data_IF_900213259850
#
_entry.id   IF_900213259850
#
_cell.length_a   1.000
_cell.length_b   1.000
_cell.length_c   1.000
_cell.angle_alpha   90.00
_cell.angle_beta   90.00
_cell.angle_gamma   90.00
#
_symmetry.space_group_name_H-M   'P 1'
#
loop_
_entity.id
_entity.type
_entity.pdbx_description
1 polymer ?
#
# COMPACT_ATOMS: atom_id res chain seq x y z
N UNK A 1 -30.08 10.99 -18.31
CA UNK A 1 -30.09 9.60 -18.30
C UNK A 1 -29.26 9.13 -17.05
N UNK A 2 -30.92 8.27 -16.50
CA UNK A 2 -30.56 7.94 -15.46
C UNK A 2 -29.71 5.95 -15.43
N UNK A 3 -28.09 6.62 -14.87
CA UNK A 3 -26.81 5.83 -14.77
C UNK A 3 -27.26 4.96 -13.85
N UNK A 4 -28.01 3.54 -13.91
CA UNK A 4 -28.24 2.69 -12.79
C UNK A 4 -26.81 2.17 -12.18
N UNK A 5 -26.16 3.05 -11.71
CA UNK A 5 -24.57 2.15 -11.28
C UNK A 5 -25.10 1.53 -10.32
N UNK A 6 -24.53 0.46 -10.08
CA UNK A 6 -23.90 -0.52 -8.77
C UNK A 6 -24.88 -0.62 -7.51
N UNK A 7 -26.02 -1.38 -7.98
CA UNK A 7 -26.79 -1.60 -6.85
C UNK A 7 -25.72 -2.65 -5.84
N UNK A 8 -24.97 -2.35 -6.05
CA UNK A 8 -23.90 -2.97 -4.53
C UNK A 8 -24.99 -3.37 -3.54
N UNK A 9 -25.42 -4.29 -3.70
CA UNK A 9 -26.26 -4.79 -2.71
C UNK A 9 -25.40 -5.06 -1.26
N UNK A 10 -25.72 -3.82 -0.72
CA UNK A 10 -24.85 -3.77 0.89
C UNK A 10 -26.17 -4.42 1.50
N UNK A 11 -26.55 -5.57 1.65
CA UNK A 11 -27.85 -6.50 1.83
C UNK A 11 -26.68 -7.78 2.94
N UNK A 12 -25.79 -7.13 3.73
CA UNK A 12 -25.58 -8.14 4.55
C UNK A 12 -26.01 -7.36 6.09
N UNK A 13 -27.04 -6.86 6.27
CA UNK A 13 -27.63 -5.85 7.34
C UNK A 13 -29.47 -6.75 7.83
N UNK A 14 -29.44 -7.80 7.31
CA UNK A 14 -30.85 -8.34 7.27
C UNK A 14 -31.26 -9.93 7.90
N UNK A 15 -30.10 -10.76 8.83
CA UNK A 15 -29.82 -12.28 9.02
C UNK A 15 -29.64 -12.14 10.63
N UNK A 16 -29.57 -11.59 11.10
CA UNK A 16 -29.28 -11.34 12.60
C UNK A 16 -30.49 -11.25 13.46
N UNK A 17 -31.64 -11.14 13.17
CA UNK A 17 -33.28 -10.82 14.10
C UNK A 17 -33.37 -12.39 14.42
N UNK A 18 -33.16 -13.65 14.74
CA UNK A 18 -33.87 -14.47 14.99
C UNK A 18 -33.11 -15.66 15.95
N UNK A 19 -32.58 -15.18 17.27
CA UNK A 19 -31.64 -16.34 17.94
C UNK A 19 -31.41 -15.43 19.30
N UNK A 20 -32.18 -15.62 20.50
CA UNK A 20 -31.72 -15.29 21.53
C UNK A 20 -30.07 -16.22 22.29
N UNK A 21 -29.96 -15.72 23.05
CA UNK A 21 -28.92 -15.72 23.68
C UNK A 21 -28.12 -17.14 23.70
N UNK A 22 -26.67 -16.98 22.79
CA UNK A 22 -25.76 -17.55 23.35
C UNK A 22 -24.51 -17.30 22.84
N UNK A 23 -23.32 -16.78 23.73
CA UNK A 23 -22.31 -16.53 23.79
C UNK A 23 -21.62 -16.26 22.26
N UNK A 24 -21.85 -17.45 21.88
CA UNK A 24 -21.22 -17.19 20.40
C UNK A 24 -21.87 -16.19 19.28
N UNK A 25 -23.57 -15.33 19.69
CA UNK A 25 -24.25 -14.63 18.67
C UNK A 25 -23.89 -13.58 19.36
N UNK A 26 -23.58 -13.29 20.95
CA UNK A 26 -22.99 -12.01 21.48
C UNK A 26 -21.30 -11.71 20.84
N UNK A 27 -20.81 -12.84 20.74
CA UNK A 27 -19.21 -12.48 19.98
C UNK A 27 -19.81 -11.75 18.29
N UNK A 28 -20.46 -12.34 17.70
CA UNK A 28 -20.33 -12.23 16.25
C UNK A 28 -20.83 -10.63 16.27
N UNK A 29 -22.04 -10.21 16.86
CA UNK A 29 -22.60 -8.80 17.22
C UNK A 29 -21.44 -7.90 17.89
N UNK A 30 -20.41 -8.32 18.50
CA UNK A 30 -19.40 -7.70 19.36
C UNK A 30 -18.13 -7.38 18.09
N UNK A 31 -18.24 -7.98 17.22
CA UNK A 31 -17.11 -7.84 16.51
C UNK A 31 -17.44 -6.84 15.20
N UNK A 32 -18.86 -7.17 14.82
CA UNK A 32 -19.12 -7.06 13.80
C UNK A 32 -20.21 -5.00 14.50
N UNK A 33 -19.85 -4.44 15.62
CA UNK A 33 -20.48 -3.24 16.25
C UNK A 33 -19.25 -3.04 16.19
N UNK A 34 -17.57 -3.52 16.47
CA UNK A 34 -16.25 -2.58 16.28
C UNK A 34 -16.07 -2.46 14.51
N UNK A 35 -16.21 -3.13 14.50
CA UNK A 35 -15.71 -2.47 13.02
C UNK A 35 -16.95 -1.79 12.48
N UNK A 36 -18.24 -1.75 12.45
CA UNK A 36 -19.16 -0.72 11.82
C UNK A 36 -18.44 0.52 12.56
N UNK A 37 -18.49 0.52 14.07
CA UNK A 37 -18.24 2.04 14.67
C UNK A 37 -16.32 2.63 14.36
N UNK A 38 -15.55 1.82 13.69
CA UNK A 38 -14.07 1.77 13.20
C UNK A 38 -12.88 1.24 15.02
N UNK A 39 -13.91 0.86 15.30
CA UNK A 39 -13.01 0.44 16.36
C UNK A 39 -12.44 -1.04 16.13
N UNK A 40 -11.28 -1.10 15.10
CA UNK A 40 -10.98 -2.42 14.21
C UNK A 40 -9.82 -2.89 15.55
N UNK A 41 -8.90 -2.63 16.22
CA UNK A 41 -8.44 -2.93 17.29
C UNK A 41 -9.07 -3.86 18.07
N UNK A 42 -10.34 -3.45 18.44
CA UNK A 42 -11.03 -4.51 19.56
C UNK A 42 -11.31 -5.29 18.46
N UNK A 43 -11.79 -4.90 17.46
CA UNK A 43 -12.58 -6.50 16.76
C UNK A 43 -11.22 -6.99 16.50
N UNK A 44 -10.00 -7.09 16.06
CA UNK A 44 -8.95 -7.79 15.98
C UNK A 44 -8.60 -8.45 17.38
N UNK A 45 -8.54 -7.76 18.45
CA UNK A 45 -8.36 -8.65 19.92
C UNK A 45 -9.42 -9.51 20.25
N UNK A 46 -10.80 -9.35 20.08
CA UNK A 46 -11.78 -9.84 20.02
C UNK A 46 -11.64 -11.23 19.22
N UNK A 47 -11.63 -11.43 17.92
CA UNK A 47 -11.60 -12.61 16.95
C UNK A 47 -9.67 -12.73 16.97
N UNK A 48 -8.96 -12.76 17.68
CA UNK A 48 -7.89 -13.48 17.54
C UNK A 48 -7.77 -14.19 19.00
N UNK A 49 -8.61 -13.69 20.23
CA UNK A 49 -9.06 -14.34 21.55
C UNK A 49 -9.95 -14.84 21.83
N UNK A 50 -10.92 -14.00 22.35
CA UNK A 50 -12.31 -14.80 23.24
C UNK A 50 -13.12 -15.17 22.17
N UNK A 51 -13.50 -14.82 21.03
CA UNK A 51 -14.44 -15.03 20.08
C UNK A 51 -13.67 -16.25 18.99
N UNK A 52 -12.24 -16.43 19.01
CA UNK A 52 -11.72 -16.77 17.81
C UNK A 52 -12.56 -18.45 17.87
N UNK A 53 -13.28 -19.56 18.38
CA UNK A 53 -13.43 -20.35 18.23
C UNK A 53 -15.06 -20.27 17.68
N UNK A 54 -15.33 -19.45 17.89
CA UNK A 54 -17.19 -18.83 17.49
C UNK A 54 -17.00 -18.21 16.24
N UNK A 55 -16.38 -18.54 15.40
CA UNK A 55 -15.99 -18.08 13.87
C UNK A 55 -15.89 -19.54 13.14
N UNK A 56 -15.97 -20.03 12.15
CA UNK A 56 -15.38 -20.78 10.95
C UNK A 56 -14.15 -20.12 10.75
N UNK A 57 -12.96 -20.93 10.20
CA UNK A 57 -11.55 -20.40 10.18
C UNK A 57 -11.67 -19.27 9.16
N UNK A 58 -12.43 -19.86 8.27
CA UNK A 58 -12.90 -18.58 6.74
C UNK A 58 -13.82 -17.79 7.53
N UNK A 59 -14.36 -17.52 8.33
CA UNK A 59 -15.12 -16.45 8.17
C UNK A 59 -14.30 -15.08 9.07
N UNK A 60 -13.48 -16.10 10.11
CA UNK A 60 -12.66 -15.32 11.02
C UNK A 60 -11.52 -14.95 10.32
N UNK A 61 -11.40 -15.55 9.13
CA UNK A 61 -10.10 -14.68 8.30
C UNK A 61 -10.58 -13.78 7.72
N UNK A 62 -11.56 -13.98 7.00
CA UNK A 62 -12.38 -12.35 6.31
C UNK A 62 -12.69 -10.77 7.15
N UNK A 63 -12.97 -11.32 8.11
CA UNK A 63 -13.40 -10.07 9.26
C UNK A 63 -12.05 -9.27 9.99
N UNK A 64 -11.02 -10.76 10.16
CA UNK A 64 -9.64 -9.52 10.47
C UNK A 64 -9.01 -9.29 9.44
N UNK A 65 -9.17 -10.01 8.01
CA UNK A 65 -8.86 -8.98 6.60
C UNK A 65 -9.46 -7.82 6.77
N UNK A 66 -11.15 -8.01 6.77
CA UNK A 66 -11.42 -6.36 6.96
C UNK A 66 -11.44 -5.45 7.65
N UNK A 67 -10.98 -5.87 9.07
CA UNK A 67 -10.37 -5.42 10.20
C UNK A 67 -9.18 -4.63 10.26
N UNK A 68 -8.05 -5.38 9.46
CA UNK A 68 -6.59 -5.33 9.52
C UNK A 68 -6.60 -3.95 8.54
N UNK A 69 -7.37 -4.32 7.39
CA UNK A 69 -8.06 -3.06 5.98
C UNK A 69 -8.46 -1.66 6.41
N UNK A 70 -9.33 -1.95 7.49
CA UNK A 70 -9.95 -0.56 8.43
C UNK A 70 -8.88 0.04 9.11
N UNK A 71 -8.20 -0.82 9.84
CA UNK A 71 -7.05 -0.16 10.74
C UNK A 71 -6.05 0.27 10.09
N UNK A 72 -5.86 0.06 9.03
CA UNK A 72 -4.79 0.68 7.98
C UNK A 72 -5.04 2.01 7.38
N UNK A 73 -6.44 2.47 7.85
CA UNK A 73 -7.08 3.69 7.44
C UNK A 73 -8.30 3.46 6.12
N UNK A 74 -8.72 2.44 5.92
CA UNK A 74 -9.12 2.01 4.14
C UNK A 74 -10.39 1.00 4.88
N UNK A 75 -11.73 1.66 5.10
CA UNK A 75 -12.85 1.00 5.28
C UNK A 75 -13.08 0.44 3.79
N UNK A 76 -13.74 -0.83 3.86
CA UNK A 76 -14.11 -0.75 2.49
C UNK A 76 -14.74 -0.13 1.86
N UNK A 77 -15.84 0.10 2.03
CA UNK A 77 -16.72 1.27 1.95
C UNK A 77 -16.13 2.53 1.19
N UNK A 78 -15.05 2.47 2.30
CA UNK A 78 -14.05 4.30 1.67
C UNK A 78 -13.23 3.58 0.43
N UNK A 79 -12.86 2.37 0.30
CA UNK A 79 -12.05 2.05 -0.63
C UNK A 79 -12.85 1.99 -1.87
N UNK A 80 -13.93 1.79 -2.25
CA UNK A 80 -14.96 1.98 -2.85
C UNK A 80 -15.32 3.17 -3.32
N UNK A 81 -15.59 3.61 -2.16
CA UNK A 81 -16.08 5.08 -2.68
C UNK A 81 -15.06 6.07 -2.79
N UNK A 82 -13.98 5.90 -2.77
CA UNK A 82 -12.13 6.45 -3.49
C UNK A 82 -12.57 6.11 -4.63
N UNK A 83 -12.79 4.76 -5.24
CA UNK A 83 -13.01 4.71 -6.52
C UNK A 83 -13.86 5.10 -7.21
N UNK A 84 -15.03 5.10 -6.97
CA UNK A 84 -16.26 5.86 -7.60
C UNK A 84 -16.03 7.30 -7.53
N UNK A 85 -15.85 8.07 -6.50
CA UNK A 85 -15.21 9.74 -6.71
C UNK A 85 -14.29 10.09 -7.33
N UNK A 86 -13.41 9.26 -7.68
CA UNK A 86 -12.47 9.49 -8.78
C UNK A 86 -12.59 9.75 -9.98
N UNK A 87 -13.56 8.69 -10.09
CA UNK A 87 -14.14 8.71 -11.72
C UNK A 87 -15.25 9.64 -11.75
N UNK A 88 -15.19 10.92 -11.22
CA UNK A 88 -16.69 11.59 -11.03
C UNK A 88 -16.29 13.34 -10.96
N UNK A 89 -14.99 13.10 -10.57
CA UNK A 89 -13.94 14.50 -10.77
C UNK A 89 -13.43 15.29 -11.81
N UNK A 90 -13.60 16.29 -12.22
CA UNK A 90 -13.21 17.53 -13.36
C UNK A 90 -12.11 17.26 -13.51
N UNK A 91 -10.85 16.62 -12.35
CA UNK A 91 -9.62 16.58 -12.43
C UNK A 91 -9.08 15.23 -12.73
N UNK A 92 -7.54 14.98 -12.65
CA UNK A 92 -7.10 13.63 -12.61
C UNK A 92 -7.58 12.63 -11.71
N UNK A 93 -8.03 11.92 -11.87
CA UNK A 93 -8.77 10.58 -11.42
C UNK A 93 -7.61 10.40 -10.44
N UNK A 94 -6.05 9.39 -10.82
CA UNK A 94 -4.99 9.31 -10.20
C UNK A 94 -4.92 10.50 -8.63
N UNK A 95 -5.08 11.65 -9.46
CA UNK A 95 -4.52 12.43 -8.19
C UNK A 95 -5.20 12.89 -7.03
N UNK A 96 -6.63 12.36 -7.60
CA UNK A 96 -7.83 12.47 -6.36
C UNK A 96 -7.25 11.12 -5.33
N UNK A 97 -7.16 10.32 -5.87
CA UNK A 97 -6.93 9.16 -5.55
C UNK A 97 -5.88 9.09 -4.43
N UNK A 98 -4.54 9.52 -4.99
CA UNK A 98 -3.73 9.86 -4.21
C UNK A 98 -3.68 10.81 -3.04
N UNK A 99 -4.12 11.98 -3.18
CA UNK A 99 -4.47 12.58 -2.00
C UNK A 99 -5.92 12.14 -0.87
N UNK A 100 -6.37 10.88 -1.11
CA UNK A 100 -7.49 10.20 -0.53
C UNK A 100 -6.66 9.02 0.14
N UNK A 101 -6.03 8.48 -0.14
CA UNK A 101 -4.88 7.72 0.14
C UNK A 101 -4.07 8.62 1.78
N UNK A 102 -3.05 9.62 0.98
CA UNK A 102 -2.80 10.29 1.44
C UNK A 102 -3.14 10.84 3.15
N UNK A 103 -4.56 11.35 2.84
CA UNK A 103 -5.27 11.54 3.68
C UNK A 103 -5.64 11.29 4.64
N UNK A 104 -6.14 9.62 4.75
CA UNK A 104 -6.99 8.49 5.22
C UNK A 104 -5.50 7.32 5.86
N UNK A 105 -4.13 7.35 5.43
CA UNK A 105 -3.41 6.08 6.00
C UNK A 105 -2.94 6.70 6.89
N UNK A 106 -3.03 5.48 7.65
CA UNK A 106 -2.50 4.73 9.29
C UNK A 106 -1.03 5.40 9.08
N UNK A 107 -0.25 5.11 10.08
CA UNK A 107 1.61 5.10 10.18
C UNK A 107 2.02 3.75 9.40
N UNK A 108 0.81 2.64 10.19
CA UNK A 108 1.54 1.45 9.85
C UNK A 108 0.41 1.12 8.43
N UNK A 109 0.17 2.35 7.62
CA UNK A 109 -0.83 1.11 7.07
C UNK A 109 0.10 0.12 5.96
N UNK A 110 1.29 0.28 5.49
CA UNK A 110 1.48 -1.03 4.42
C UNK A 110 1.61 -2.30 5.57
N UNK A 111 2.21 -2.58 6.56
CA UNK A 111 1.70 -3.45 7.26
C UNK A 111 0.66 -4.09 7.43
N UNK A 112 -0.33 -3.52 7.61
CA UNK A 112 -1.54 -3.77 8.39
C UNK A 112 -2.59 -4.40 6.65
N UNK A 113 -2.16 -3.21 5.78
CA UNK A 113 -2.38 -3.46 4.41
C UNK A 113 -1.92 -5.03 3.52
N UNK A 114 -0.69 -5.19 3.84
CA UNK A 114 -0.03 -6.73 3.79
C UNK A 114 -0.67 -8.06 4.92
N UNK A 115 -1.31 -7.86 6.00
CA UNK A 115 -2.11 -8.60 7.11
C UNK A 115 -3.49 -8.83 6.53
N UNK A 116 -3.86 -7.77 5.66
CA UNK A 116 -5.03 -7.60 5.38
C UNK A 116 -5.29 -8.84 3.92
N UNK A 117 -4.60 -8.36 3.36
CA UNK A 117 -4.69 -9.18 1.73
C UNK A 117 -4.51 -11.20 2.18
N UNK A 118 -3.12 -11.07 3.26
CA UNK A 118 -3.17 -12.36 3.90
C UNK A 118 -4.33 -13.09 4.03
N UNK A 119 -4.88 -12.08 5.08
CA UNK A 119 -6.41 -12.99 5.38
C UNK A 119 -7.23 -12.85 4.43
N UNK A 120 -7.57 -11.95 3.81
CA UNK A 120 -8.21 -12.25 2.54
C UNK A 120 -8.43 -13.20 1.51
N UNK A 121 -7.27 -13.65 1.28
CA UNK A 121 -6.60 -14.83 1.01
C UNK A 121 -7.00 -16.65 2.05
N UNK A 122 -6.63 -16.10 3.06
CA UNK A 122 -6.68 -17.59 3.81
C UNK A 122 -8.13 -17.99 3.99
N UNK A 123 -9.36 -16.76 3.89
CA UNK A 123 -10.40 -16.82 3.83
C UNK A 123 -10.91 -17.70 2.72
N UNK A 124 -10.71 -17.97 1.76
CA UNK A 124 -10.89 -18.79 0.47
C UNK A 124 -9.99 -19.90 0.68
N UNK A 125 -8.99 -20.00 0.81
CA UNK A 125 -7.81 -21.27 1.22
C UNK A 125 -6.87 -20.86 2.08
N UNK A 126 -6.35 -21.47 3.08
CA UNK A 126 -5.20 -21.39 3.88
C UNK A 126 -3.80 -21.20 3.12
N UNK A 127 -3.82 -21.77 1.87
CA UNK A 127 -2.18 -21.28 1.30
C UNK A 127 -2.91 -20.92 -0.08
N UNK A 128 -3.80 -20.46 -0.34
CA UNK A 128 -4.26 -18.84 -1.43
C UNK A 128 -3.23 -17.97 -1.41
N UNK A 129 -2.90 -17.52 -2.67
CA UNK A 129 -1.83 -16.81 -3.34
C UNK A 129 -2.77 -15.76 -3.70
N UNK A 130 -1.79 -14.81 -4.20
CA UNK A 130 -2.54 -13.45 -5.02
C UNK A 130 -3.19 -14.42 -6.29
N UNK A 131 -1.90 -15.25 -7.31
CA UNK A 131 -2.56 -15.74 -8.42
C UNK A 131 -3.83 -16.66 -8.37
N UNK A 132 -4.14 -17.12 -6.96
CA UNK A 132 -6.00 -17.48 -7.51
C UNK A 132 -6.71 -16.77 -7.15
N UNK A 133 -6.43 -15.12 -6.95
CA UNK A 133 -7.24 -13.94 -7.46
C UNK A 133 -7.17 -13.53 -8.66
N UNK A 134 -6.07 -13.93 -9.70
CA UNK A 134 -5.94 -12.99 -10.86
C UNK A 134 -6.23 -14.22 -11.86
N UNK A 135 -6.29 -15.31 -11.96
CA UNK A 135 -6.51 -16.18 -13.13
C UNK A 135 -8.18 -15.96 -12.88
N UNK A 136 -8.80 -16.05 -14.40
CA UNK A 136 -10.02 -16.24 -14.52
C UNK A 136 -10.12 -17.36 -14.30
N UNK A 137 -11.68 -17.63 -13.37
CA UNK A 137 -12.43 -18.82 -12.89
C UNK A 137 -13.71 -18.62 -13.07
N UNK A 138 -14.29 -19.93 -13.85
CA UNK A 138 -15.46 -19.84 -14.90
C UNK A 138 -16.46 -19.64 -13.18
N UNK A 139 -16.33 -20.47 -12.16
CA UNK A 139 -17.03 -20.69 -11.23
C UNK A 139 -16.72 -20.50 -9.46
N UNK A 140 -16.35 -19.27 -9.27
CA UNK A 140 -16.05 -18.27 -7.94
C UNK A 140 -17.32 -18.53 -7.44
N UNK A 141 -17.10 -18.85 -6.01
CA UNK A 141 -18.33 -18.28 -5.22
C UNK A 141 -18.38 -16.94 -4.73
N UNK A 142 -19.38 -16.43 -4.87
CA UNK A 142 -19.67 -15.03 -4.28
C UNK A 142 -18.81 -14.48 -3.04
N UNK A 143 -18.19 -15.49 -2.06
CA UNK A 143 -16.97 -14.80 -1.04
C UNK A 143 -15.59 -15.10 -1.60
N UNK A 144 -15.31 -15.84 -2.52
CA UNK A 144 -13.87 -15.80 -3.44
C UNK A 144 -13.96 -14.91 -4.09
N UNK A 145 -14.88 -14.36 -4.92
CA UNK A 145 -15.36 -13.03 -5.90
C UNK A 145 -15.07 -11.44 -4.58
N UNK A 146 -15.57 -12.02 -3.79
CA UNK A 146 -15.62 -10.74 -3.06
C UNK A 146 -14.32 -10.37 -2.27
N UNK A 147 -13.93 -11.61 -1.70
CA UNK A 147 -12.52 -11.75 -1.18
C UNK A 147 -11.13 -11.16 -2.04
N UNK A 148 -11.19 -11.85 -3.36
CA UNK A 148 -10.32 -11.07 -4.61
C UNK A 148 -10.52 -10.33 -5.20
N UNK A 149 -11.83 -9.38 -4.89
CA UNK A 149 -11.94 -8.31 -5.44
C UNK A 149 -11.31 -7.01 -4.01
N UNK A 150 -11.47 -7.81 -2.85
CA UNK A 150 -11.01 -7.05 -2.08
C UNK A 150 -9.37 -7.24 -1.56
N UNK A 151 -8.88 -8.31 -2.12
CA UNK A 151 -7.29 -7.83 -2.06
C UNK A 151 -7.04 -7.18 -3.59
N UNK A 152 -7.46 -6.99 -4.46
CA UNK A 152 -7.28 -5.98 -5.75
C UNK A 152 -7.41 -4.48 -5.16
N UNK A 153 -8.45 -4.76 -4.45
CA UNK A 153 -8.21 -3.00 -3.78
C UNK A 153 -7.11 -2.48 -2.68
N UNK A 154 -6.73 -3.55 -2.08
CA UNK A 154 -5.83 -3.95 -0.58
C UNK A 154 -4.41 -3.41 -1.47
N UNK A 155 -4.12 -4.17 -2.73
CA UNK A 155 -2.78 -4.06 -3.46
C UNK A 155 -2.88 -2.37 -4.28
N UNK A 156 -4.12 -1.72 -4.94
CA UNK A 156 -4.46 -0.96 -5.42
C UNK A 156 -3.68 0.31 -4.44
N UNK A 157 -4.35 -0.05 -2.98
CA UNK A 157 -4.01 1.09 -2.24
C UNK A 157 -2.72 1.02 -1.49
N UNK A 158 -2.01 -0.50 -1.33
CA UNK A 158 -0.58 -0.68 -1.18
C UNK A 158 -0.09 -0.04 -1.95
N UNK A 159 -0.21 0.57 -3.39
CA UNK A 159 0.59 1.01 -4.11
C UNK A 159 0.30 2.62 -4.03
N UNK A 160 -0.17 3.40 -4.02
CA UNK A 160 -0.57 4.53 -3.35
C UNK A 160 0.17 4.74 -2.56
N UNK A 161 -0.09 4.23 -1.40
CA UNK A 161 0.56 4.04 0.03
C UNK A 161 2.06 4.10 -0.34
N UNK A 162 2.42 2.44 -0.96
CA UNK A 162 4.11 3.00 -1.17
C UNK A 162 4.56 4.34 -1.64
N UNK A 163 3.94 4.59 -2.76
CA UNK A 163 4.04 6.08 -3.07
C UNK A 163 4.42 7.30 -2.14
N UNK A 164 3.34 7.25 -1.27
CA UNK A 164 3.22 8.57 -0.26
C UNK A 164 4.21 7.85 0.50
N UNK A 165 5.11 6.93 1.05
CA UNK A 165 6.24 6.51 1.64
C UNK A 165 7.73 7.33 0.70
N UNK A 166 7.94 7.32 -0.57
CA UNK A 166 8.88 7.85 -1.58
C UNK A 166 8.83 10.01 -1.08
N UNK A 167 7.88 10.25 -1.20
CA UNK A 167 8.13 11.89 -0.40
C UNK A 167 6.73 12.10 0.45
N UNK A 168 7.12 13.01 1.19
CA UNK A 168 7.18 13.96 2.19
C UNK A 168 5.88 14.92 1.53
N UNK A 169 6.42 15.55 0.43
CA UNK A 169 5.27 16.09 -0.37
C UNK A 169 4.48 15.49 -1.12
N UNK A 170 3.51 15.43 -0.90
CA UNK A 170 2.52 14.66 -1.74
C UNK A 170 1.36 15.71 -2.38
N UNK A 171 1.37 16.72 -1.94
CA UNK A 171 0.40 17.78 -2.37
C UNK A 171 1.49 18.11 -3.87
N UNK A 172 2.62 18.49 -3.63
CA UNK A 172 3.03 18.85 -5.22
C UNK A 172 3.53 17.54 -6.21
N UNK A 173 3.76 16.50 -5.66
CA UNK A 173 4.08 15.19 -6.29
C UNK A 173 2.85 15.40 -6.85
N UNK A 174 1.33 15.29 -6.78
CA UNK A 174 0.17 15.19 -7.34
C UNK A 174 0.05 16.60 -8.20
N UNK A 175 0.25 17.45 -7.96
CA UNK A 175 0.48 18.92 -9.02
C UNK A 175 1.09 18.57 -9.72
N UNK A 176 2.57 17.96 -9.68
CA UNK A 176 3.16 17.40 -10.62
C UNK A 176 2.77 16.38 -11.75
N UNK A 177 2.21 15.58 -11.46
CA UNK A 177 1.57 14.44 -12.31
C UNK A 177 0.67 15.68 -13.33
N UNK A 178 -0.20 16.09 -12.41
CA UNK A 178 -1.07 17.11 -13.34
C UNK A 178 -1.07 18.00 -13.94
N UNK A 179 0.56 18.02 -14.15
CA UNK A 179 1.37 19.54 -15.41
C UNK A 179 1.29 20.52 -14.67
N UNK A 180 1.22 21.01 -13.44
CA UNK A 180 0.59 22.31 -12.93
C UNK A 180 1.99 22.71 -11.86
N UNK A 181 2.41 21.39 -11.42
CA UNK A 181 3.82 21.76 -10.84
C UNK A 181 5.04 21.13 -10.60
N UNK A 182 5.65 21.39 -10.11
CA UNK A 182 7.34 20.08 -10.22
C UNK A 182 7.70 19.05 -9.22
N UNK A 183 7.94 17.91 -9.62
CA UNK A 183 8.20 16.78 -8.94
C UNK A 183 8.98 17.32 -7.75
N UNK A 184 9.20 17.10 -6.34
CA UNK A 184 9.51 17.25 -5.18
C UNK A 184 10.99 16.72 -5.16
N UNK A 185 12.03 17.28 -4.53
CA UNK A 185 13.14 16.88 -4.10
C UNK A 185 13.70 15.74 -4.07
N UNK A 186 12.69 15.33 -2.47
CA UNK A 186 12.59 14.25 -2.09
C UNK A 186 11.91 12.87 -2.58
N UNK A 187 11.09 13.23 -3.70
CA UNK A 187 10.50 12.11 -4.85
C UNK A 187 11.63 11.80 -5.25
N UNK A 188 12.40 12.79 -6.29
CA UNK A 188 13.64 12.52 -6.80
C UNK A 188 14.31 11.86 -6.55
N UNK A 189 14.79 12.49 -4.96
CA UNK A 189 16.01 11.76 -4.72
C UNK A 189 15.34 10.15 -4.43
N UNK A 190 14.20 9.76 -4.26
CA UNK A 190 13.82 8.14 -3.82
C UNK A 190 13.53 7.90 -5.12
N UNK A 191 13.26 8.49 -6.01
CA UNK A 191 13.56 7.92 -7.67
C UNK A 191 15.21 7.42 -8.03
N UNK A 192 15.52 8.58 -7.75
CA UNK A 192 16.67 8.04 -8.10
C UNK A 192 17.83 6.90 -7.37
N UNK A 193 17.18 6.75 -6.15
CA UNK A 193 17.65 5.82 -4.96
C UNK A 193 17.20 4.45 -5.65
N UNK A 194 16.18 4.56 -5.89
CA UNK A 194 15.63 2.88 -7.07
C UNK A 194 15.90 2.75 -7.75
N UNK A 195 16.13 3.87 -8.77
CA UNK A 195 17.12 3.80 -9.68
C UNK A 195 18.51 3.07 -9.44
N UNK A 196 19.42 3.67 -8.65
CA UNK A 196 20.39 3.47 -8.35
C UNK A 196 20.80 2.28 -8.03
N UNK A 197 19.58 1.28 -7.20
CA UNK A 197 19.46 -0.08 -6.39
C UNK A 197 19.27 -0.65 -7.87
N UNK A 198 19.01 -0.46 -8.62
CA UNK A 198 18.36 -1.53 -10.04
C UNK A 198 19.21 -1.09 -11.28
N UNK A 199 19.90 -0.24 -11.15
CA UNK A 199 20.54 -0.24 -12.48
C UNK A 199 21.49 1.20 -12.94
N UNK A 200 21.97 1.65 -11.68
CA UNK A 200 22.94 2.44 -11.48
C UNK A 200 22.88 4.08 -12.48
N UNK A 201 21.47 4.22 -13.23
CA UNK A 201 21.71 5.24 -13.87
C UNK A 201 20.29 6.04 -13.03
N UNK A 202 20.87 7.37 -12.90
CA UNK A 202 19.68 8.14 -11.89
C UNK A 202 19.28 9.32 -13.04
N UNK A 203 18.00 9.07 -13.25
CA UNK A 203 17.05 10.14 -13.91
C UNK A 203 16.99 11.98 -13.57
N UNK A 204 17.33 11.66 -12.30
CA UNK A 204 17.17 13.71 -11.95
C UNK A 204 18.57 14.05 -11.60
N UNK A 205 19.93 13.52 -11.90
CA UNK A 205 21.02 13.82 -11.49
C UNK A 205 21.83 13.67 -9.86
N UNK A 206 20.77 12.76 -9.01
CA UNK A 206 21.40 13.31 -7.93
C UNK A 206 22.80 12.55 -7.82
N UNK A 207 23.57 13.17 -7.00
CA UNK A 207 24.63 12.21 -6.15
C UNK A 207 24.45 11.43 -5.08
N UNK A 208 24.76 10.31 -4.96
CA UNK A 208 24.34 9.15 -4.10
C UNK A 208 26.04 8.35 -3.70
N UNK A 209 26.04 8.92 -2.26
CA UNK A 209 26.97 8.29 -1.38
C UNK A 209 26.92 6.61 -0.86
N UNK A 210 27.02 5.67 -1.16
CA UNK A 210 26.41 4.51 -0.15
C UNK A 210 27.34 4.26 0.78
N UNK A 211 26.87 3.60 1.73
CA UNK A 211 27.36 3.00 3.08
C UNK A 211 26.99 1.55 3.52
N UNK A 212 27.68 0.93 4.21
CA UNK A 212 27.09 -0.30 5.12
C UNK A 212 26.72 0.13 6.16
N UNK A 213 25.25 -0.53 6.61
CA UNK A 213 24.84 -0.67 7.86
C UNK A 213 24.22 -1.61 8.34
N UNK A 214 24.30 -2.05 9.68
CA UNK A 214 23.09 -2.71 10.35
C UNK A 214 22.58 -2.32 11.26
N UNK A 215 21.16 -2.45 10.71
CA UNK A 215 19.80 -2.01 11.70
C UNK A 215 19.22 -3.09 12.26
N UNK A 216 19.37 -3.44 13.58
CA UNK A 216 18.67 -4.49 14.02
C UNK A 216 18.92 -5.51 13.82
N UNK A 217 19.98 -6.17 13.49
CA UNK A 217 20.46 -6.87 12.92
C UNK A 217 20.82 -7.66 11.79
N UNK A 218 19.87 -6.31 10.89
CA UNK A 218 20.35 -6.73 9.28
C UNK A 218 20.75 -5.89 8.23
N UNK A 219 21.41 -5.85 7.49
CA UNK A 219 22.53 -5.41 6.91
C UNK A 219 21.65 -4.87 5.89
N UNK A 220 21.81 -3.59 5.76
CA UNK A 220 21.40 -2.56 4.32
C UNK A 220 22.38 -1.59 3.88
N UNK A 221 22.47 -1.10 2.87
CA UNK A 221 22.85 -0.34 2.18
C UNK A 221 22.38 1.52 2.50
N UNK A 222 22.94 2.45 3.17
CA UNK A 222 22.52 3.45 3.46
C UNK A 222 23.04 4.30 2.33
N UNK A 223 22.25 5.06 2.20
CA UNK A 223 21.95 5.85 0.72
C UNK A 223 22.00 7.50 0.88
N UNK A 224 23.04 7.92 1.34
CA UNK A 224 22.94 9.50 1.01
C UNK A 224 22.79 10.11 -0.24
N UNK A 225 21.76 10.63 -0.37
CA UNK A 225 20.95 11.36 -1.74
C UNK A 225 21.62 12.58 -1.53
N UNK A 226 21.98 13.36 -2.68
CA UNK A 226 22.07 14.90 -2.83
C UNK A 226 21.25 15.04 -3.95
N UNK A 227 20.20 15.80 -3.76
CA UNK A 227 19.57 16.55 -4.42
C UNK A 227 19.69 17.92 -4.43
N UNK A 228 19.80 18.86 -5.84
CA UNK A 228 19.94 20.18 -5.93
C UNK A 228 20.42 21.08 -4.59
N UNK A 229 21.40 20.52 -3.36
CA UNK A 229 21.99 20.52 -2.72
C UNK A 229 21.31 20.23 -1.30
N UNK A 230 20.42 19.70 -1.29
CA UNK A 230 19.87 18.95 -0.04
C UNK A 230 20.02 17.15 -0.29
N UNK A 231 20.20 16.86 1.04
CA UNK A 231 20.30 15.68 1.53
C UNK A 231 19.48 14.90 2.24
N UNK A 232 19.21 13.88 1.11
CA UNK A 232 18.26 12.88 1.51
C UNK A 232 19.15 11.01 2.33
N UNK A 233 18.20 10.76 3.33
CA UNK A 233 18.59 9.06 3.11
C UNK A 233 17.70 8.44 3.12
N UNK A 234 18.01 7.51 2.35
CA UNK A 234 17.50 5.77 1.00
C UNK A 234 18.12 4.90 2.30
N UNK A 235 17.11 3.78 2.04
CA UNK A 235 17.62 2.18 2.43
C UNK A 235 17.65 1.59 1.30
N UNK A 236 18.83 0.99 0.74
CA UNK A 236 18.44 -0.21 -0.21
C UNK A 236 18.99 -1.91 0.49
N UNK A 237 18.88 -2.72 -0.22
CA UNK A 237 19.34 -4.21 0.28
C UNK A 237 21.02 -4.36 0.32
N UNK A 238 21.11 -5.25 1.31
CA UNK A 238 22.65 -4.75 1.16
C UNK A 238 23.35 -5.39 -0.29
N UNK A 239 22.98 -5.91 -1.49
CA UNK A 239 23.24 -6.64 -2.63
C UNK A 239 23.07 -5.68 -3.65
N UNK A 240 22.25 -4.17 -3.16
CA UNK A 240 22.61 -3.34 -3.87
C UNK A 240 23.77 -2.40 -4.48
N UNK A 241 24.01 -1.85 -5.21
CA UNK A 241 23.28 -2.39 -6.74
C UNK A 241 23.39 -3.49 -7.13
N UNK A 242 22.27 -3.68 -7.65
CA UNK A 242 22.35 -4.97 -8.30
C UNK A 242 21.29 -4.93 -9.47
N UNK A 243 21.48 -5.38 -11.04
CA UNK A 243 20.79 -5.33 -12.17
C UNK A 243 19.24 -6.52 -11.98
N UNK A 244 19.35 -7.38 -11.15
CA UNK A 244 18.65 -8.50 -11.55
C UNK A 244 18.04 -8.86 -10.25
N UNK A 245 18.46 -8.25 -9.01
CA UNK A 245 17.87 -8.03 -7.20
C UNK A 245 17.90 -7.41 -6.40
N UNK A 246 18.61 -6.40 -6.77
CA UNK A 246 19.43 -4.71 -6.22
C UNK A 246 17.25 -3.96 -5.99
N UNK A 247 17.27 -3.56 -4.93
CA UNK A 247 15.92 -2.80 -4.54
C UNK A 247 15.89 -2.10 -3.57
N UNK A 248 15.58 -1.06 -3.33
CA UNK A 248 15.38 -0.15 -2.49
C UNK A 248 14.12 -1.13 -1.02
N UNK A 249 14.48 -0.62 0.11
CA UNK A 249 13.64 -0.75 1.22
C UNK A 249 13.02 0.08 1.62
N UNK A 250 11.67 -0.55 2.27
CA UNK A 250 10.53 0.63 2.40
C UNK A 250 10.85 1.35 3.47
N UNK A 251 10.95 2.79 3.49
CA UNK A 251 11.10 3.21 5.35
C UNK A 251 10.30 4.53 5.49
N UNK A 252 10.15 4.51 6.44
CA UNK A 252 9.47 5.30 7.62
C UNK A 252 10.23 6.10 9.42
N UNK A 253 10.20 7.63 8.57
CA UNK A 253 10.87 7.96 8.96
C UNK A 253 12.70 7.50 9.28
N UNK A 254 13.10 8.07 10.40
CA UNK A 254 14.26 8.12 10.62
C UNK A 254 14.70 7.04 12.12
N UNK A 255 15.76 6.23 12.03
CA UNK A 255 16.12 5.17 13.97
C UNK A 255 18.08 5.20 13.67
N UNK A 256 17.85 4.57 14.80
CA UNK A 256 19.33 4.39 15.02
C UNK A 256 19.82 2.87 14.53
N UNK A 257 20.86 2.47 14.77
CA UNK A 257 21.65 1.58 14.84
C UNK A 257 20.60 -0.57 15.37
N UNK A 258 19.71 0.45 16.57
CA UNK A 258 18.94 -0.27 17.01
C UNK A 258 17.21 -0.33 16.30
N UNK A 259 17.02 -0.04 15.55
CA UNK A 259 15.58 0.65 15.19
C UNK A 259 14.90 1.53 16.13
N UNK A 260 15.48 2.23 16.97
CA UNK A 260 14.62 3.46 17.93
C UNK A 260 14.62 4.83 17.39
N UNK A 261 13.63 4.78 16.89
CA UNK A 261 13.22 6.52 16.60
C UNK A 261 13.53 7.09 17.00
N UNK A 262 13.17 7.24 18.31
CA UNK A 262 13.51 8.48 19.47
C UNK A 262 14.75 8.98 19.27
N UNK A 263 15.75 8.82 19.02
CA UNK A 263 17.02 9.42 19.06
C UNK A 263 17.47 10.03 17.40
N UNK A 264 16.07 10.14 16.63
CA UNK A 264 16.79 10.60 15.49
C UNK A 264 15.20 11.36 15.24
N UNK A 265 14.37 11.99 16.35
CA UNK A 265 13.49 12.86 15.92
C UNK A 265 13.60 14.42 15.68
N UNK A 266 13.35 14.56 14.67
CA UNK A 266 13.40 16.05 14.46
C UNK A 266 14.27 16.30 13.38
N UNK A 267 15.20 15.22 13.07
CA UNK A 267 16.33 15.59 11.62
C UNK A 267 15.60 16.07 10.37
N UNK A 268 14.71 15.79 10.39
CA UNK A 268 13.96 15.97 8.80
C UNK A 268 13.36 17.50 8.96
N UNK A 269 13.79 18.06 7.71
CA UNK A 269 12.76 19.70 7.39
C UNK A 269 11.55 18.84 6.86
N UNK A 270 10.73 19.98 6.63
CA UNK A 270 9.20 20.17 6.06
C UNK A 270 9.24 19.66 4.51
N UNK A 271 10.77 19.68 3.98
CA UNK A 271 10.66 18.87 2.37
C UNK A 271 10.95 17.49 2.43
N UNK A 272 11.00 17.26 3.82
CA UNK A 272 11.88 15.70 3.81
C UNK A 272 13.30 15.76 3.52
N UNK A 273 13.99 16.85 3.58
CA UNK A 273 15.82 16.52 3.81
C UNK A 273 16.46 16.88 4.90
N UNK A 274 17.38 16.54 5.73
CA UNK A 274 17.99 16.37 6.63
C UNK A 274 19.08 17.85 6.81
N UNK A 275 18.21 18.53 8.20
CA UNK A 275 18.82 19.94 8.29
C UNK A 275 20.42 20.09 9.11
N UNK A 276 20.26 19.20 10.34
CA UNK A 276 21.29 18.60 10.84
C UNK A 276 22.36 17.77 11.19
N UNK A 277 23.49 17.71 10.13
CA UNK A 277 24.69 16.54 10.37
C UNK A 277 25.12 16.50 11.41
N UNK A 278 25.14 16.82 12.52
CA UNK A 278 25.85 16.38 13.49
C UNK A 278 24.64 15.93 14.20
N UNK A 279 23.71 15.75 14.35
CA UNK A 279 22.25 14.88 14.85
C UNK A 279 22.30 13.76 13.58
N UNK A 280 22.44 13.56 12.59
CA UNK A 280 22.50 12.50 11.30
C UNK A 280 23.64 11.35 11.47
N UNK A 281 25.11 11.50 12.37
CA UNK A 281 25.52 10.82 12.44
C UNK A 281 25.52 9.06 12.54
N UNK A 282 24.26 9.29 13.27
CA UNK A 282 23.90 8.03 14.02
C UNK A 282 22.40 7.88 13.48
N UNK A 283 21.57 8.15 12.64
CA UNK A 283 20.23 8.16 12.31
C UNK A 283 20.59 8.06 11.23
N UNK A 284 19.54 6.38 10.18
CA UNK A 284 19.81 6.31 9.24
C UNK A 284 17.82 5.95 8.58
N UNK A 285 17.62 6.32 7.46
CA UNK A 285 16.09 6.09 7.21
C UNK A 285 15.69 4.74 7.83
N UNK A 286 14.76 4.84 8.61
CA UNK A 286 13.97 3.59 9.27
C UNK A 286 13.14 2.65 8.70
N UNK A 287 13.82 1.28 8.36
CA UNK A 287 12.91 0.07 7.38
C UNK A 287 11.62 0.23 8.25
N UNK A 288 10.42 -0.26 7.30
CA UNK A 288 9.60 -0.67 7.79
C UNK A 288 9.32 -2.24 8.20
N UNK A 289 9.07 -2.28 9.03
CA UNK A 289 8.73 -3.61 9.86
C UNK A 289 7.65 -4.49 9.63
N UNK A 290 7.33 -5.79 8.62
CA UNK A 290 6.29 -6.13 8.16
C UNK A 290 5.68 -7.15 9.04
N UNK A 291 6.42 -7.24 10.48
CA UNK A 291 6.32 -8.71 11.14
C UNK A 291 7.64 -9.49 11.13
N UNK A 292 7.99 -9.93 12.26
CA UNK A 292 8.88 -11.22 12.05
C UNK A 292 10.34 -10.57 11.75
N UNK A 293 10.68 -9.51 11.77
CA UNK A 293 11.79 -9.09 11.23
C UNK A 293 11.69 -8.74 9.73
N UNK A 294 10.53 -9.10 9.09
CA UNK A 294 10.62 -8.86 7.10
C UNK A 294 10.38 -7.28 6.85
N UNK A 295 11.22 -6.93 6.33
CA UNK A 295 11.13 -5.98 5.22
C UNK A 295 10.94 -6.05 3.82
N UNK A 296 10.37 -5.48 3.51
CA UNK A 296 9.56 -5.72 1.99
C UNK A 296 10.71 -4.73 1.05
N UNK A 297 10.78 -4.97 -0.38
CA UNK A 297 11.46 -4.11 -1.08
C UNK A 297 10.29 -3.22 -1.79
N UNK A 298 10.49 -1.89 -2.26
CA UNK A 298 9.96 -0.71 -2.56
C UNK A 298 9.53 -1.44 -4.23
N UNK A 299 10.34 -1.63 -4.68
CA UNK A 299 9.97 -2.29 -6.18
C UNK A 299 8.64 -3.33 -6.23
N UNK A 300 9.14 -4.25 -5.17
CA UNK A 300 7.81 -5.48 -5.45
C UNK A 300 6.78 -4.71 -4.49
N UNK A 301 6.58 -3.51 -3.51
CA UNK A 301 5.13 -2.85 -3.66
C UNK A 301 4.87 -2.39 -4.52
N UNK A 302 5.54 -1.73 -5.63
CA UNK A 302 4.75 -1.00 -6.37
C UNK A 302 4.35 -1.84 -7.63
N UNK A 303 5.14 -2.72 -8.12
CA UNK A 303 4.71 -3.64 -9.40
C UNK A 303 4.50 -4.60 -8.81
N UNK A 304 4.29 -5.40 -8.37
CA UNK A 304 3.83 -6.41 -7.62
C UNK A 304 1.83 -6.32 -7.15
N UNK A 305 2.10 -5.12 -7.00
CA UNK A 305 0.86 -4.71 -5.75
C UNK A 305 0.01 -4.09 -7.36
N UNK A 306 0.54 -3.44 -8.18
CA UNK A 306 -0.26 -2.79 -9.54
C UNK A 306 -0.80 -3.83 -10.07
N UNK A 307 -0.02 -4.66 -10.59
CA UNK A 307 -0.32 -5.40 -11.47
C UNK A 307 -1.53 -6.81 -10.73
N UNK A 308 -0.85 -6.79 -9.62
CA UNK A 308 -1.53 -7.94 -8.79
C UNK A 308 -2.89 -7.46 -8.91
N UNK A 309 -3.11 -6.29 -8.32
CA UNK A 309 -4.52 -5.38 -8.10
C UNK A 309 -4.97 -4.93 -8.97
N UNK A 310 -4.50 -5.00 -10.43
CA UNK A 310 -5.05 -4.90 -11.56
C UNK A 310 -5.52 -5.54 -12.35
N UNK A 311 -4.95 -7.06 -12.10
CA UNK A 311 -5.89 -8.08 -12.26
C UNK A 311 -6.37 -8.94 -12.08
N UNK A 312 -6.40 -8.68 -10.30
CA UNK A 312 -7.30 -9.11 -9.51
C UNK A 312 -8.55 -8.67 -10.17
N UNK A 313 -8.66 -7.13 -9.75
CA UNK A 313 -10.07 -6.75 -10.07
C UNK A 313 -10.93 -7.25 -11.10
N UNK A 314 -10.03 -7.01 -12.67
CA UNK A 314 -10.56 -7.43 -14.05
C UNK A 314 -10.46 -9.05 -13.97
N UNK A 315 -10.60 -9.59 -12.90
CA UNK A 315 -10.85 -11.43 -13.06
C UNK A 315 -12.42 -11.56 -12.23
N UNK A 316 -12.34 -10.26 -11.36
CA UNK A 316 -14.02 -10.70 -10.61
C UNK A 316 -15.34 -9.75 -11.65
N UNK A 317 -14.64 -8.73 -11.91
CA UNK A 317 -15.46 -7.94 -12.44
C UNK A 317 -15.42 -8.14 -14.23
N UNK A 318 -16.95 -7.99 -14.59
CA UNK A 318 -17.07 -7.73 -16.16
C UNK A 318 -17.94 -6.68 -16.15
N UNK A 319 -16.90 -5.84 -16.02
CA UNK A 319 -17.99 -4.40 -16.51
C UNK A 319 -16.62 -3.40 -17.23
N UNK A 320 -17.07 -3.80 -18.08
CA UNK A 320 -16.58 -3.11 -19.72
C UNK A 320 -15.63 -1.36 -19.35
N UNK A 321 -16.60 -0.59 -18.19
CA UNK A 321 -16.30 0.46 -17.81
C UNK A 321 -15.00 0.64 -17.21
N UNK A 322 -15.05 -0.59 -15.82
CA UNK A 322 -13.96 -0.76 -14.82
C UNK A 322 -12.92 -1.15 -16.03
N UNK A 323 -12.68 -2.29 -16.75
CA UNK A 323 -11.65 -2.69 -17.45
C UNK A 323 -10.99 -1.57 -18.51
N UNK A 324 -11.84 -0.69 -19.13
CA UNK A 324 -11.49 0.81 -20.10
C UNK A 324 -10.60 1.74 -19.05
N UNK A 325 -10.88 2.01 -17.51
CA UNK A 325 -10.07 2.96 -16.71
C UNK A 325 -8.93 1.99 -16.64
N UNK A 326 -8.96 1.16 -16.10
CA UNK A 326 -7.83 -0.21 -15.64
C UNK A 326 -6.56 0.53 -17.07
N UNK A 327 -7.19 0.15 -18.14
CA UNK A 327 -6.40 0.04 -19.73
C UNK A 327 -6.22 1.30 -19.79
N UNK A 328 -6.43 2.74 -19.59
CA UNK A 328 -6.22 3.96 -19.74
C UNK A 328 -5.26 4.75 -18.85
N UNK A 329 -5.71 3.70 -17.43
CA UNK A 329 -4.36 4.55 -16.27
C UNK A 329 -3.08 3.64 -16.80
N UNK A 330 -3.03 1.93 -17.28
CA UNK A 330 -1.77 1.51 -17.84
C UNK A 330 -1.16 2.27 -19.14
N UNK A 331 -1.98 3.11 -20.40
CA UNK A 331 -2.01 4.26 -21.08
C UNK A 331 -1.21 5.12 -21.00
N UNK A 332 -1.50 5.74 -19.81
CA UNK A 332 -1.40 7.02 -19.19
C UNK A 332 0.08 6.52 -18.58
N UNK A 333 0.72 5.48 -17.95
CA UNK A 333 2.15 5.28 -17.74
C UNK A 333 2.99 5.06 -18.88
N UNK A 334 2.47 4.71 -20.45
CA UNK A 334 3.03 4.53 -21.37
C UNK A 334 3.20 3.13 -21.93
N UNK A 335 2.52 2.18 -21.37
CA UNK A 335 2.28 0.51 -20.47
C UNK A 335 0.99 0.67 -21.97
N UNK A 336 0.96 -0.58 -22.89
CA UNK A 336 0.48 -0.74 -23.22
C UNK A 336 -0.94 -1.82 -22.47
N UNK A 337 -2.31 -1.87 -22.58
CA UNK A 337 -2.99 -2.43 -21.84
C UNK A 337 -2.67 -3.88 -21.59
N UNK A 338 -2.40 -4.99 -22.43
CA UNK A 338 -2.15 -5.99 -22.03
C UNK A 338 -0.87 -6.57 -21.46
N UNK A 339 0.75 -5.35 -21.46
CA UNK A 339 1.68 -5.65 -20.29
C UNK A 339 1.47 -5.33 -18.96
N UNK A 340 2.38 -6.38 -18.27
CA UNK A 340 2.51 -5.50 -16.99
C UNK A 340 3.58 -4.63 -16.73
N UNK A 341 3.25 -3.57 -15.65
CA UNK A 341 3.88 -2.71 -15.50
C UNK A 341 5.25 -3.15 -15.13
N UNK A 342 5.87 -1.97 -15.27
CA UNK A 342 7.73 -2.62 -14.99
C UNK A 342 7.88 -0.94 -13.80
N UNK A 343 8.97 -1.12 -13.14
CA UNK A 343 9.47 -0.48 -12.56
C UNK A 343 10.42 0.72 -13.09
N UNK A 344 10.71 0.88 -14.34
CA UNK A 344 11.21 1.82 -15.07
C UNK A 344 9.55 2.59 -15.78
N UNK A 345 8.69 1.95 -15.84
CA UNK A 345 7.20 2.49 -15.97
C UNK A 345 6.73 3.73 -15.17
N UNK A 346 7.17 3.39 -13.64
CA UNK A 346 6.70 3.49 -12.78
C UNK A 346 7.55 4.89 -12.45
N UNK A 347 8.63 4.62 -12.24
CA UNK A 347 9.96 5.87 -12.38
C UNK A 347 9.18 6.91 -13.33
N UNK A 348 9.86 6.26 -14.35
CA UNK A 348 9.14 7.82 -15.33
C UNK A 348 8.19 8.64 -15.38
N UNK A 349 6.44 7.43 -15.02
CA UNK A 349 5.41 8.08 -14.83
C UNK A 349 5.29 9.26 -13.40
N UNK A 350 6.09 9.04 -12.66
CA UNK A 350 6.63 9.98 -11.05
C UNK A 350 7.06 10.80 -11.34
N UNK A 351 8.49 10.88 -12.95
CA UNK A 351 8.94 12.21 -12.84
C UNK A 351 8.70 13.05 -14.31
N UNK A 352 7.21 12.98 -14.40
CA UNK A 352 6.49 14.16 -15.39
C UNK A 352 7.10 15.44 -14.70
#
# INVERSE_FOLDING_TARGET
MYKQIISASVLTASLLFSGCGNDETSCRIDVQQAIDEGDFTTAITKLEGECSTTFSDSDKYFYLASAYMGQSGFGVSDAVSMVVTASDSTGDTFSAFMQSVNDNKSVNALPLLDKSAGYFLMSIDPNATIADCTNVVLDRTQREENACLYVGFNQAITTATSVTYLTTDVDSLVASIDGTGTTPDDMKASLDAIAWATSSVLPNGSTITPSDVNISGTVYKHLEVLQNGKTFYRLASSISPDATNGSTVVTSGYCDVNGSTTPCEGIEDVDGSIYDANLSLACYACPVDFGDGDTKDMTQLLVDALNGGTDAISSVIDDADIQQSIDEFKTDMNVSADANVTIQDILDYLNQ
#
